data_IF_022496478526
#
_entry.id   IF_022496478526
#
_cell.length_a   1.000
_cell.length_b   1.000
_cell.length_c   1.000
_cell.angle_alpha   90.00
_cell.angle_beta   90.00
_cell.angle_gamma   90.00
#
_symmetry.space_group_name_H-M   'P 1'
#
loop_
_entity.id
_entity.type
_entity.pdbx_description
1 polymer ?
#
# COMPACT_ATOMS: atom_id res chain seq x y z
N UNK A 1 -0.28 17.95 34.64
CA UNK A 1 0.37 17.61 33.77
C UNK A 1 1.09 18.47 32.70
N UNK A 2 2.26 18.49 32.73
CA UNK A 2 3.52 19.34 31.85
C UNK A 2 3.99 19.26 30.89
N UNK A 3 3.89 19.82 29.31
CA UNK A 3 4.27 18.99 28.51
C UNK A 3 6.25 18.76 28.69
N UNK A 4 6.49 17.42 28.18
CA UNK A 4 7.58 16.57 28.78
C UNK A 4 8.19 17.57 27.00
N UNK A 5 9.42 18.33 27.04
CA UNK A 5 10.50 18.48 26.27
C UNK A 5 11.29 17.40 25.75
N UNK A 6 11.89 17.16 26.92
CA UNK A 6 13.09 16.10 26.87
C UNK A 6 12.47 14.45 26.12
N UNK A 7 11.19 14.11 26.07
CA UNK A 7 10.38 13.09 25.50
C UNK A 7 10.70 13.45 23.89
N UNK A 8 10.50 15.11 23.68
CA UNK A 8 10.39 15.09 21.86
C UNK A 8 12.00 15.26 21.94
N UNK A 9 12.69 15.75 22.36
CA UNK A 9 14.45 15.03 21.79
C UNK A 9 14.73 14.08 21.77
N UNK A 10 14.45 13.25 23.17
CA UNK A 10 14.35 11.46 23.23
C UNK A 10 14.02 11.09 21.88
N UNK A 11 13.40 11.51 21.31
CA UNK A 11 12.31 10.63 20.51
C UNK A 11 12.79 10.57 18.93
N UNK A 12 13.61 12.13 18.88
CA UNK A 12 14.52 12.46 17.28
C UNK A 12 14.63 10.64 16.66
N UNK A 13 15.77 10.33 17.25
CA UNK A 13 16.32 9.25 16.35
C UNK A 13 14.70 8.12 15.95
N UNK A 14 14.24 8.13 16.68
CA UNK A 14 13.46 6.88 16.46
C UNK A 14 12.05 7.90 15.34
N UNK A 15 12.17 8.55 15.47
CA UNK A 15 10.92 9.49 14.39
C UNK A 15 11.81 9.81 13.33
N UNK A 16 13.23 9.36 12.85
CA UNK A 16 13.88 9.31 11.66
C UNK A 16 13.68 8.27 11.06
N UNK A 17 13.97 7.05 12.29
CA UNK A 17 13.69 5.47 11.65
C UNK A 17 12.30 5.42 11.03
N UNK A 18 11.75 6.28 11.39
CA UNK A 18 9.99 5.84 11.00
C UNK A 18 10.22 6.72 9.46
N UNK A 19 10.56 7.87 9.65
CA UNK A 19 10.26 8.89 8.49
C UNK A 19 11.22 8.35 7.31
N UNK A 20 12.33 7.15 7.55
CA UNK A 20 12.93 6.28 6.43
C UNK A 20 12.44 5.61 5.94
N UNK A 21 12.03 4.64 7.02
CA UNK A 21 11.16 3.62 6.72
C UNK A 21 9.68 4.17 5.85
N UNK A 22 9.08 5.03 5.73
CA UNK A 22 8.47 5.56 5.59
C UNK A 22 8.38 5.57 4.01
N UNK A 23 10.15 6.74 3.40
CA UNK A 23 10.10 6.57 2.28
C UNK A 23 10.60 5.45 1.36
N UNK A 24 11.36 4.55 2.51
CA UNK A 24 11.65 3.24 1.75
C UNK A 24 10.10 2.57 1.07
N UNK A 25 8.96 2.57 2.05
CA UNK A 25 7.98 1.85 1.39
C UNK A 25 7.17 2.96 0.45
N UNK A 26 7.27 3.85 0.29
CA UNK A 26 6.70 4.59 0.07
C UNK A 26 7.21 4.25 -1.83
N UNK A 27 8.71 4.75 -1.89
CA UNK A 27 9.80 4.78 -3.11
C UNK A 27 9.17 3.36 -3.64
N UNK A 28 9.18 1.55 -2.93
CA UNK A 28 8.69 0.71 -3.70
C UNK A 28 7.19 0.40 -3.93
N UNK A 29 6.65 1.12 -3.00
CA UNK A 29 5.07 1.09 -3.30
C UNK A 29 4.72 1.95 -4.76
N UNK A 30 5.19 2.88 -4.50
CA UNK A 30 5.08 3.75 -6.21
C UNK A 30 5.65 3.25 -7.25
N UNK A 31 6.78 2.82 -7.05
CA UNK A 31 7.69 1.47 -8.38
C UNK A 31 6.72 0.93 -9.14
N UNK A 32 6.38 0.10 -8.17
CA UNK A 32 5.23 -1.04 -8.93
C UNK A 32 4.18 -0.43 -9.01
N UNK A 33 3.35 0.39 -8.28
CA UNK A 33 2.35 1.16 -8.32
C UNK A 33 2.24 1.70 -10.11
N UNK A 34 3.31 2.36 -10.40
CA UNK A 34 3.15 3.13 -11.86
C UNK A 34 3.56 2.33 -12.68
N UNK A 35 4.23 0.78 -12.66
CA UNK A 35 4.61 -0.15 -13.88
C UNK A 35 2.84 -0.99 -13.79
N UNK A 36 2.54 -1.52 -12.43
CA UNK A 36 0.93 -2.05 -12.62
C UNK A 36 -0.06 -1.39 -13.23
N UNK A 37 -0.25 0.07 -12.19
CA UNK A 37 -0.92 0.93 -13.09
C UNK A 37 -1.05 1.06 -14.60
N UNK A 38 0.15 1.93 -15.03
CA UNK A 38 0.83 1.98 -16.72
C UNK A 38 0.24 0.69 -17.70
N UNK A 39 0.43 -0.71 -16.81
CA UNK A 39 -0.20 -1.96 -17.84
C UNK A 39 -1.27 -2.01 -17.68
N UNK A 40 -2.14 -1.43 -16.36
CA UNK A 40 -3.78 -1.96 -16.55
C UNK A 40 -4.39 -0.53 -17.29
N UNK A 41 -3.53 0.30 -17.49
CA UNK A 41 -4.45 1.77 -18.26
C UNK A 41 -4.27 1.63 -19.52
N UNK A 42 -3.36 1.31 -20.15
CA UNK A 42 -3.08 0.43 -21.19
C UNK A 42 -4.38 -0.91 -21.58
N UNK A 43 -3.56 -1.41 -20.90
CA UNK A 43 -5.24 -2.73 -21.22
C UNK A 43 -6.97 -2.11 -21.15
N UNK A 44 -7.09 -0.84 -20.27
CA UNK A 44 -7.75 -0.40 -20.68
C UNK A 44 -8.61 0.15 -21.93
N UNK A 45 -7.52 0.73 -22.60
CA UNK A 45 -7.66 1.26 -23.86
C UNK A 45 -7.40 0.08 -24.87
N UNK A 46 -7.27 -1.21 -24.24
CA UNK A 46 -7.40 -2.29 -25.91
C UNK A 46 -8.96 -2.48 -26.16
N UNK A 47 -8.91 -2.62 -27.20
CA UNK A 47 -10.06 -3.33 -27.88
C UNK A 47 -11.10 -4.53 -27.66
N UNK A 48 -9.93 -5.15 -27.21
CA UNK A 48 -10.22 -6.35 -26.51
C UNK A 48 -10.93 -7.05 -25.59
N UNK A 49 -11.42 -7.85 -25.25
CA UNK A 49 -11.69 -8.54 -23.52
C UNK A 49 -10.57 -7.82 -22.40
N UNK A 50 -9.74 -7.93 -22.93
CA UNK A 50 -8.21 -7.38 -22.01
C UNK A 50 -8.90 -6.03 -21.31
N UNK A 51 -9.49 -5.11 -21.69
CA UNK A 51 -10.43 -3.73 -21.46
C UNK A 51 -11.23 -4.31 -20.12
N UNK A 52 -11.80 -5.23 -20.05
CA UNK A 52 -13.18 -5.66 -19.12
C UNK A 52 -11.67 -6.03 -17.82
N UNK A 53 -10.94 -6.98 -17.83
CA UNK A 53 -9.62 -7.22 -17.23
C UNK A 53 -9.48 -5.58 -16.61
N UNK A 54 -8.91 -5.25 -16.91
CA UNK A 54 -8.42 -4.05 -16.52
C UNK A 54 -8.93 -2.60 -15.93
N UNK A 55 -10.13 -2.61 -16.67
CA UNK A 55 -11.19 -2.11 -15.63
C UNK A 55 -11.42 -2.31 -14.38
N UNK A 56 -12.22 -3.67 -14.36
CA UNK A 56 -12.22 -4.11 -13.27
C UNK A 56 -11.25 -4.20 -12.08
N UNK A 57 -10.16 -4.46 -12.58
CA UNK A 57 -8.79 -4.05 -11.78
C UNK A 57 -9.07 -3.02 -10.76
N UNK A 58 -8.87 -1.71 -12.12
CA UNK A 58 -8.55 0.13 -11.66
C UNK A 58 -9.99 0.14 -10.99
N UNK A 59 -11.54 -0.51 -10.81
CA UNK A 59 -12.31 0.26 -10.49
C UNK A 59 -12.41 -0.90 -8.95
N UNK A 60 -12.14 -2.12 -8.57
CA UNK A 60 -11.75 -2.25 -7.39
C UNK A 60 -10.81 -2.13 -6.66
N UNK A 61 -9.58 -1.53 -7.00
CA UNK A 61 -8.53 -1.26 -6.34
C UNK A 61 -8.52 0.42 -5.86
N UNK A 62 -9.43 0.86 -6.47
CA UNK A 62 -9.92 2.68 -6.56
C UNK A 62 -11.39 2.44 -5.88
N UNK A 63 -12.23 1.59 -5.66
CA UNK A 63 -13.25 1.61 -5.20
C UNK A 63 -13.53 0.76 -3.72
N UNK A 64 -12.22 0.55 -3.27
CA UNK A 64 -12.01 -0.56 -2.06
C UNK A 64 -10.99 0.84 -1.50
N UNK A 65 -11.72 0.57 0.03
CA UNK A 65 -10.93 1.93 0.91
C UNK A 65 -9.24 0.77 1.05
N UNK A 66 -8.33 1.74 1.12
CA UNK A 66 -6.77 0.72 1.51
C UNK A 66 -6.70 0.39 2.47
N UNK A 67 -7.12 0.56 3.99
CA UNK A 67 -7.34 0.19 4.62
C UNK A 67 -8.08 -1.11 4.58
N UNK A 68 -8.63 -1.32 4.20
CA UNK A 68 -9.58 -2.62 4.01
C UNK A 68 -8.68 -3.77 3.40
N UNK A 69 -8.16 -3.38 1.97
CA UNK A 69 -6.88 -3.78 1.50
C UNK A 69 -5.74 -4.37 2.04
N UNK A 70 -5.59 -3.31 3.00
CA UNK A 70 -4.27 -4.10 3.77
C UNK A 70 -4.80 -5.44 4.77
N UNK A 71 -5.72 -4.50 5.43
CA UNK A 71 -6.44 -5.60 6.58
C UNK A 71 -6.77 -7.13 5.67
N UNK A 72 -7.44 -7.24 4.49
CA UNK A 72 -7.23 -8.17 4.14
C UNK A 72 -6.16 -9.47 3.82
N UNK A 73 -4.92 -8.22 3.30
CA UNK A 73 -3.27 -8.69 3.14
C UNK A 73 -3.22 -9.40 4.01
N UNK A 74 -2.93 -8.45 5.71
CA UNK A 74 -2.26 -8.77 6.71
C UNK A 74 -3.34 -9.82 7.32
N UNK A 75 -4.50 -10.32 7.74
CA UNK A 75 -5.37 -10.60 8.24
C UNK A 75 -6.50 -11.77 7.68
N UNK A 76 -6.66 -10.89 6.33
CA UNK A 76 -7.73 -12.69 5.36
C UNK A 76 -6.38 -13.40 4.42
N UNK A 77 -5.45 -12.89 4.22
CA UNK A 77 -4.62 -13.85 3.53
C UNK A 77 -4.32 -14.78 4.42
N UNK A 78 -3.75 -14.78 5.30
CA UNK A 78 -3.12 -15.88 6.82
C UNK A 78 -4.11 -16.56 6.77
N UNK A 79 -4.90 -16.48 7.22
CA UNK A 79 -6.48 -17.15 7.44
C UNK A 79 -6.37 -18.25 6.21
N UNK A 80 -6.17 -17.99 4.86
CA UNK A 80 -6.73 -18.60 3.80
C UNK A 80 -5.74 -19.44 3.56
N UNK A 81 -4.45 -19.17 4.10
CA UNK A 81 -2.98 -19.49 3.63
C UNK A 81 -2.51 -20.44 4.92
N UNK A 82 -2.65 -20.66 6.15
CA UNK A 82 -2.30 -21.29 6.96
C UNK A 82 -0.96 -20.92 7.49
N UNK A 83 -0.18 -19.26 6.92
CA UNK A 83 0.85 -18.64 7.69
C UNK A 83 0.24 -17.53 8.05
N UNK A 84 1.28 -17.34 8.79
CA UNK A 84 0.89 -15.96 9.66
C UNK A 84 1.97 -14.93 8.94
N UNK A 85 1.60 -13.91 8.84
CA UNK A 85 2.30 -12.52 7.95
C UNK A 85 2.58 -11.73 9.07
N UNK A 86 3.93 -11.47 9.76
CA UNK A 86 4.23 -11.15 10.60
C UNK A 86 4.32 -9.23 10.35
#
# INVERSE_FOLDING_TARGET
>A
MGFRWDLVFSSIPALLQGAKLTVQLTTIAVFFGIILGTIAGIGRLSKTPLRLVAASYIDIIRGTPLLVQTFLIFYGLPSLISRPIP
#
